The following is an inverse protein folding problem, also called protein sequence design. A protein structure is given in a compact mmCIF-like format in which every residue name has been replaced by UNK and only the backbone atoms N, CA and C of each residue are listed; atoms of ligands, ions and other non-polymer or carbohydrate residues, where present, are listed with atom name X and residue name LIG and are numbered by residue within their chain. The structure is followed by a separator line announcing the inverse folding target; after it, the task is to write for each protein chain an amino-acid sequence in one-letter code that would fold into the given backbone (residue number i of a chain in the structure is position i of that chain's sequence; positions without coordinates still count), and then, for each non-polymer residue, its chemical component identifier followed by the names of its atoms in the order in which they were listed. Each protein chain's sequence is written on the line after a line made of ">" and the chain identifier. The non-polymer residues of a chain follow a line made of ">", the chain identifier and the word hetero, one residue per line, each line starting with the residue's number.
data_IF_136582256639
#
_entry.id   IF_136582256639
#
_cell.length_a   1.000
_cell.length_b   1.000
_cell.length_c   1.000
_cell.angle_alpha   90.00
_cell.angle_beta   90.00
_cell.angle_gamma   90.00
#
_symmetry.space_group_name_H-M   'P 1'
#
loop_
_entity.id
_entity.type
_entity.pdbx_description
1 polymer ?
#
# COMPACT_ATOMS: atom_id res chain seq x y z
N UNK A 1 41.97 31.52 92.00
CA UNK A 1 42.06 31.30 90.39
C UNK A 1 40.64 30.44 90.46
N UNK A 2 39.16 30.46 90.22
CA UNK A 2 38.48 30.42 89.53
C UNK A 2 38.85 29.68 88.09
N UNK A 3 37.66 28.97 87.75
CA UNK A 3 36.28 28.70 88.12
C UNK A 3 35.86 27.52 87.07
N UNK A 4 34.83 26.96 88.12
CA UNK A 4 33.79 25.82 87.02
C UNK A 4 33.87 25.40 86.01
N UNK A 5 33.39 23.66 85.98
CA UNK A 5 32.44 23.39 85.30
C UNK A 5 31.93 23.22 84.06
N UNK A 6 31.27 22.30 83.40
CA UNK A 6 30.64 21.71 83.36
C UNK A 6 30.02 19.82 82.70
N UNK A 7 29.80 19.11 83.06
CA UNK A 7 28.32 18.60 83.40
C UNK A 7 28.17 17.98 81.66
N UNK A 8 27.79 16.41 81.58
CA UNK A 8 26.75 15.62 81.05
C UNK A 8 25.99 15.89 79.69
N UNK A 9 25.62 15.05 78.78
CA UNK A 9 24.69 13.93 79.08
C UNK A 9 24.67 12.59 78.17
N UNK A 10 24.81 11.89 77.96
CA UNK A 10 24.25 10.46 77.60
C UNK A 10 22.58 10.17 76.98
N UNK A 11 23.04 10.11 75.62
CA UNK A 11 22.09 9.83 74.58
C UNK A 11 20.52 10.30 74.63
N UNK A 12 19.92 10.35 73.42
CA UNK A 12 18.91 9.27 72.92
C UNK A 12 18.92 9.08 71.42
N UNK A 13 18.37 7.50 71.33
CA UNK A 13 17.90 6.74 70.76
C UNK A 13 17.45 6.75 69.30
N UNK A 14 17.11 5.45 68.00
CA UNK A 14 16.15 5.44 67.32
C UNK A 14 16.84 5.50 65.88
N UNK A 15 16.78 4.40 65.64
CA UNK A 15 16.44 3.61 64.09
C UNK A 15 16.72 4.35 62.57
N UNK A 16 18.02 3.47 61.96
CA UNK A 16 17.18 4.08 60.45
C UNK A 16 17.67 2.45 59.88
N UNK A 17 17.21 1.01 59.65
CA UNK A 17 17.35 0.27 58.69
C UNK A 17 17.58 1.02 56.95
N UNK A 18 19.02 1.15 56.56
CA UNK A 18 19.19 1.15 55.30
C UNK A 18 18.63 0.15 54.83
N UNK A 19 17.60 0.14 54.15
CA UNK A 19 17.42 -0.65 52.97
C UNK A 19 18.01 -0.34 51.64
N UNK A 20 18.61 -0.38 51.04
CA UNK A 20 19.00 -0.44 49.91
C UNK A 20 17.64 -0.48 48.89
N UNK A 21 16.70 0.03 48.88
CA UNK A 21 15.46 -0.28 48.33
C UNK A 21 16.12 0.19 46.84
N UNK A 22 16.58 -0.70 45.86
CA UNK A 22 16.73 -0.46 44.44
C UNK A 22 15.53 -0.16 44.37
N UNK A 23 15.02 1.13 44.05
CA UNK A 23 14.15 1.98 43.03
C UNK A 23 14.54 1.88 41.70
N UNK A 24 14.24 0.58 41.30
CA UNK A 24 14.26 0.32 39.96
C UNK A 24 13.38 1.29 39.66
N UNK A 25 13.52 2.32 39.05
CA UNK A 25 12.46 3.15 38.81
C UNK A 25 12.67 2.47 37.01
N UNK A 26 11.84 1.93 36.87
CA UNK A 26 10.99 1.41 36.11
C UNK A 26 10.17 2.42 35.59
N UNK A 27 10.95 3.80 34.69
CA UNK A 27 10.39 4.19 33.43
C UNK A 27 10.27 3.64 32.78
N UNK A 28 8.94 3.34 32.59
CA UNK A 28 7.97 2.48 31.98
C UNK A 28 8.71 3.63 30.43
N UNK A 29 10.00 3.10 29.91
CA UNK A 29 10.10 3.37 28.33
C UNK A 29 8.85 2.88 27.67
N UNK A 30 7.85 4.06 27.13
CA UNK A 30 6.62 3.48 26.40
C UNK A 30 7.42 3.16 24.98
N UNK A 31 8.04 1.15 25.12
CA UNK A 31 8.53 1.26 24.02
C UNK A 31 6.80 0.89 22.61
N UNK A 32 6.82 2.00 22.33
CA UNK A 32 6.43 2.48 20.90
C UNK A 32 6.68 1.04 19.99
N UNK A 33 6.04 0.05 20.14
CA UNK A 33 5.92 -1.11 19.61
C UNK A 33 5.88 -0.98 17.85
N UNK A 34 6.85 -0.75 16.69
CA UNK A 34 6.33 -0.20 15.38
C UNK A 34 6.01 -1.92 14.99
N UNK A 35 4.74 -2.24 14.65
CA UNK A 35 4.45 -3.43 13.41
C UNK A 35 4.96 -2.96 11.90
N UNK A 36 6.32 -3.21 11.87
CA UNK A 36 6.75 -2.88 10.10
C UNK A 36 6.71 -4.09 9.27
N UNK A 37 6.30 -4.08 8.02
CA UNK A 37 6.13 -4.89 7.38
C UNK A 37 6.81 -4.63 5.77
N UNK A 38 7.53 -5.19 5.68
CA UNK A 38 8.22 -4.74 4.40
C UNK A 38 8.76 -5.96 3.08
N UNK A 39 8.17 -5.62 2.16
CA UNK A 39 9.46 -6.42 0.65
C UNK A 39 9.82 -6.15 -0.18
N UNK A 40 10.79 -6.23 -1.17
CA UNK A 40 11.42 -5.80 -2.26
C UNK A 40 11.79 -7.02 -3.78
N UNK A 41 10.85 -6.91 -4.45
CA UNK A 41 11.33 -7.88 -5.33
C UNK A 41 12.17 -7.40 -6.53
N UNK A 42 12.99 -7.45 -6.68
CA UNK A 42 13.57 -7.04 -8.04
C UNK A 42 13.67 -8.20 -9.36
N UNK A 43 13.44 -9.20 -9.11
CA UNK A 43 12.53 -10.41 -9.86
C UNK A 43 12.14 -11.18 -9.38
N UNK A 44 10.90 -11.79 -9.48
CA UNK A 44 9.90 -13.01 -9.03
C UNK A 44 10.65 -14.39 -9.73
N UNK A 45 9.76 -15.31 -9.08
CA UNK A 45 10.25 -16.73 -9.44
C UNK A 45 8.85 -17.45 -9.67
N UNK A 46 9.02 -18.24 -10.76
CA UNK A 46 7.45 -18.86 -10.96
C UNK A 46 7.25 -19.80 -9.06
N UNK A 47 6.50 -19.46 -8.94
CA UNK A 47 5.71 -20.53 -7.97
C UNK A 47 6.27 -19.67 -6.52
N UNK A 48 6.79 -18.43 -6.50
CA UNK A 48 6.66 -17.53 -5.56
C UNK A 48 5.42 -17.72 -4.58
N UNK A 49 5.18 -17.88 -3.39
CA UNK A 49 3.97 -18.27 -2.46
C UNK A 49 3.80 -16.55 -1.61
N UNK A 50 5.24 -15.80 -1.76
CA UNK A 50 4.85 -14.66 -1.08
C UNK A 50 3.90 -13.83 -2.40
N UNK A 51 3.46 -14.00 -3.37
CA UNK A 51 2.72 -13.50 -4.31
C UNK A 51 1.49 -14.63 -4.44
N UNK A 52 0.07 -13.98 -4.58
CA UNK A 52 -1.34 -14.84 -4.94
C UNK A 52 -1.47 -14.07 -6.24
N UNK A 53 -1.79 -14.74 -7.41
CA UNK A 53 -1.91 -14.93 -8.52
C UNK A 53 -3.32 -14.98 -9.29
N UNK A 54 -4.33 -14.59 -9.92
CA UNK A 54 -5.31 -14.39 -10.08
C UNK A 54 -5.49 -14.09 -11.34
N UNK A 55 -6.52 -14.81 -11.90
CA UNK A 55 -6.91 -14.52 -13.61
C UNK A 55 -5.63 -14.98 -14.32
N UNK A 56 -5.34 -14.23 -14.95
CA UNK A 56 -4.43 -14.40 -16.47
C UNK A 56 -3.17 -13.69 -16.48
N UNK A 57 -3.10 -13.43 -14.69
CA UNK A 57 -1.45 -12.91 -13.92
C UNK A 57 -0.41 -14.40 -14.20
N UNK A 58 0.75 -13.72 -14.37
CA UNK A 58 2.04 -14.87 -14.77
C UNK A 58 2.88 -14.19 -13.97
N UNK A 59 4.40 -15.29 -12.88
CA UNK A 59 5.72 -15.29 -13.68
C UNK A 59 5.95 -15.79 -14.45
N UNK A 60 7.12 -14.39 -15.22
CA UNK A 60 7.41 -15.11 -16.43
C UNK A 60 9.05 -15.86 -16.03
N UNK A 61 9.63 -16.99 -17.18
CA UNK A 61 11.09 -17.61 -16.85
C UNK A 61 12.06 -16.32 -16.77
N UNK A 62 11.93 -15.40 -16.81
CA UNK A 62 12.88 -13.54 -16.55
C UNK A 62 13.04 -12.72 -15.56
N UNK A 63 11.30 -13.55 -14.50
CA UNK A 63 11.34 -13.33 -13.38
C UNK A 63 10.17 -11.80 -13.38
N UNK A 64 9.62 -11.47 -14.29
CA UNK A 64 9.01 -10.40 -14.79
C UNK A 64 7.21 -11.06 -13.81
N UNK A 65 6.70 -9.92 -13.73
CA UNK A 65 5.06 -10.38 -13.50
C UNK A 65 4.28 -9.48 -14.50
N UNK A 66 3.85 -10.97 -15.31
CA UNK A 66 3.00 -10.51 -16.48
C UNK A 66 1.52 -10.28 -16.22
N UNK A 67 1.04 -9.30 -15.73
CA UNK A 67 -0.40 -8.93 -15.46
C UNK A 67 -1.61 -9.32 -16.20
N UNK A 68 -1.21 -9.48 -17.67
CA UNK A 68 -2.10 -10.21 -18.94
C UNK A 68 -1.96 -10.62 -19.45
N UNK A 69 -2.58 -11.47 -20.30
CA UNK A 69 -2.01 -12.74 -21.64
C UNK A 69 -2.14 -11.27 -22.78
N UNK A 70 -0.73 -11.41 -23.17
CA UNK A 70 -0.65 -10.69 -24.62
C UNK A 70 -0.36 -10.99 -25.80
N UNK A 71 -1.13 -12.70 -26.18
CA UNK A 71 -1.40 -13.21 -26.99
C UNK A 71 -2.06 -12.64 -28.17
N UNK A 72 -0.73 -12.62 -29.28
CA UNK A 72 -1.23 -11.63 -30.52
C UNK A 72 -2.78 -12.24 -31.43
N UNK A 73 -3.97 -11.38 -31.27
CA UNK A 73 -5.29 -11.23 -31.57
C UNK A 73 -5.24 -10.82 -33.49
N UNK A 74 -6.33 -11.62 -33.79
CA UNK A 74 -6.71 -11.62 -35.25
C UNK A 74 -6.97 -9.82 -35.60
N UNK A 75 -6.64 -9.52 -36.47
CA UNK A 75 -6.87 -7.64 -36.94
C UNK A 75 -8.95 -7.79 -36.63
N UNK A 76 -8.75 -6.61 -35.96
CA UNK A 76 -10.15 -6.33 -35.51
C UNK A 76 -10.84 -6.78 -34.29
N UNK A 77 -10.23 -8.17 -33.67
CA UNK A 77 -10.70 -9.31 -32.89
C UNK A 77 -10.00 -8.85 -31.56
N UNK A 78 -10.97 -8.41 -30.44
CA UNK A 78 -11.25 -8.00 -28.90
C UNK A 78 -11.16 -9.03 -28.34
N UNK A 79 -10.32 -9.22 -27.24
CA UNK A 79 -10.79 -10.22 -26.16
C UNK A 79 -10.38 -9.98 -24.79
N UNK A 80 -11.18 -10.01 -23.93
CA UNK A 80 -10.90 -9.50 -22.73
C UNK A 80 -9.76 -10.32 -21.62
N UNK A 81 -8.82 -9.74 -20.88
CA UNK A 81 -7.74 -10.43 -20.28
C UNK A 81 -7.70 -9.54 -18.89
N UNK A 82 -7.84 -10.30 -17.64
CA UNK A 82 -7.59 -9.60 -16.67
C UNK A 82 -6.73 -10.37 -15.69
N UNK A 83 -5.79 -9.80 -14.91
CA UNK A 83 -5.33 -10.57 -14.38
C UNK A 83 -4.47 -9.76 -12.89
N UNK A 84 -4.12 -10.25 -11.48
CA UNK A 84 -4.17 -9.74 -10.59
C UNK A 84 -2.75 -9.91 -10.04
N UNK A 85 -1.76 -9.29 -8.99
CA UNK A 85 -1.18 -9.81 -8.26
C UNK A 85 -1.32 -9.70 -6.67
N UNK A 86 -1.31 -10.43 -5.79
CA UNK A 86 -1.48 -9.60 -4.34
C UNK A 86 -0.19 -9.89 -3.59
N UNK A 87 0.15 -9.64 -2.93
CA UNK A 87 1.08 -9.55 -1.66
C UNK A 87 0.42 -10.60 -0.83
N UNK A 88 1.10 -11.97 -0.85
CA UNK A 88 0.28 -13.05 -0.01
C UNK A 88 -0.05 -12.84 1.65
N UNK A 89 0.75 -11.92 2.52
CA UNK A 89 0.91 -12.00 3.96
C UNK A 89 -0.11 -10.26 4.00
N UNK A 90 -0.91 -10.44 4.29
CA UNK A 90 -2.33 -9.37 4.98
C UNK A 90 -1.53 -8.55 5.81
N UNK A 91 -1.80 -6.78 5.36
CA UNK A 91 -1.52 -5.84 5.89
C UNK A 91 -1.65 -5.50 6.81
N UNK A 92 -1.47 -4.95 8.22
CA UNK A 92 -2.08 -4.03 9.09
C UNK A 92 -2.44 -2.72 8.97
N UNK A 93 -3.33 -2.25 8.17
CA UNK A 93 -3.19 -1.07 7.90
C UNK A 93 -3.87 0.22 8.70
N UNK A 94 -4.50 -0.19 9.96
CA UNK A 94 -4.88 0.44 10.97
C UNK A 94 -5.01 -0.31 12.41
N UNK A 95 -4.70 0.23 13.61
CA UNK A 95 -5.21 -0.64 14.55
C UNK A 95 -6.59 -0.08 15.45
N UNK A 96 -7.52 -0.85 15.39
CA UNK A 96 -8.59 -0.27 15.98
C UNK A 96 -9.01 -0.25 17.63
N UNK A 97 -8.06 -0.63 18.25
CA UNK A 97 -8.14 -0.19 19.46
C UNK A 97 -8.01 1.22 20.24
N UNK A 98 -6.28 1.78 19.13
CA UNK A 98 -5.99 2.96 19.53
C UNK A 98 -6.32 4.03 18.23
N UNK A 99 -6.76 3.53 16.92
CA UNK A 99 -7.53 4.25 15.72
C UNK A 99 -6.10 4.78 14.62
N UNK A 100 -4.99 4.35 14.95
CA UNK A 100 -3.56 4.94 15.03
C UNK A 100 -3.47 4.03 13.35
N UNK A 101 -3.63 4.94 12.57
CA UNK A 101 -3.36 3.98 11.00
C UNK A 101 -1.99 4.08 10.68
N UNK A 102 -1.42 3.59 9.92
CA UNK A 102 -0.17 2.60 9.29
C UNK A 102 0.56 3.82 8.27
N UNK A 103 1.44 4.66 8.03
CA UNK A 103 2.20 5.41 7.13
C UNK A 103 2.48 3.66 6.12
N UNK A 104 2.48 4.11 4.67
CA UNK A 104 3.60 3.39 3.98
C UNK A 104 3.84 3.81 2.80
N UNK A 105 5.12 3.20 2.22
CA UNK A 105 5.35 3.54 0.43
C UNK A 105 5.61 2.27 0.01
N UNK A 106 5.02 2.23 -1.12
CA UNK A 106 5.03 0.85 -2.38
C UNK A 106 5.84 2.04 -3.70
N UNK A 107 6.82 1.20 -3.96
CA UNK A 107 7.04 0.84 -5.34
C UNK A 107 6.99 -0.01 -6.06
N UNK A 108 6.68 0.12 -7.65
CA UNK A 108 6.79 -0.66 -8.35
C UNK A 108 7.88 -0.15 -10.03
N UNK A 109 8.14 -1.21 -10.77
CA UNK A 109 8.12 -0.26 -12.66
C UNK A 109 7.30 -1.40 -13.07
N UNK A 110 7.01 -0.49 -14.26
CA UNK A 110 6.54 -1.48 -15.38
C UNK A 110 6.79 -1.20 -16.84
N UNK A 111 6.27 -1.78 -17.83
CA UNK A 111 6.41 -1.59 -19.13
C UNK A 111 5.00 -1.95 -19.41
N UNK A 112 4.47 -1.11 -20.32
CA UNK A 112 3.50 -1.64 -21.34
C UNK A 112 3.38 -1.31 -22.57
N UNK A 113 3.31 -2.80 -23.18
CA UNK A 113 3.96 -3.01 -24.96
C UNK A 113 2.35 -3.14 -25.75
N UNK A 114 2.03 -2.24 -26.21
CA UNK A 114 1.29 -2.38 -27.60
C UNK A 114 1.03 -3.44 -28.79
N UNK A 115 0.65 -4.40 -28.77
CA UNK A 115 0.61 -5.04 -30.48
C UNK A 115 0.62 -3.86 -31.36
N UNK A 116 1.16 -3.75 -32.54
CA UNK A 116 1.04 -3.34 -33.82
C UNK A 116 -0.56 -2.63 -33.93
N UNK A 117 -0.92 -2.03 -34.49
CA UNK A 117 -2.34 -1.52 -34.86
C UNK A 117 -3.41 -1.49 -33.92
N UNK A 118 -2.96 -2.00 -32.16
CA UNK A 118 -4.35 -1.89 -31.66
C UNK A 118 -4.84 -0.38 -30.93
N UNK A 119 -5.68 -0.31 -30.37
CA UNK A 119 -5.89 1.06 -29.34
C UNK A 119 -4.69 0.34 -27.56
N UNK A 120 -4.31 1.12 -27.35
CA UNK A 120 -3.76 1.19 -26.06
C UNK A 120 -5.08 1.16 -25.08
N UNK A 121 -5.34 -0.19 -24.50
CA UNK A 121 -6.53 -0.59 -23.17
C UNK A 121 -6.29 -1.69 -22.38
N UNK A 122 -6.77 -1.66 -21.34
CA UNK A 122 -7.69 -0.60 -20.45
C UNK A 122 -6.92 0.23 -19.34
N UNK A 123 -6.53 -0.57 -18.58
CA UNK A 123 -5.30 0.14 -17.59
C UNK A 123 -4.52 -0.95 -16.54
N UNK A 124 -3.83 -0.15 -15.74
CA UNK A 124 -3.19 -0.88 -14.72
C UNK A 124 -3.24 -0.15 -13.47
N UNK A 125 -3.89 -0.89 -12.18
CA UNK A 125 -4.48 -0.21 -10.87
C UNK A 125 -3.19 -1.15 -9.62
N UNK A 126 -2.53 -0.14 -9.24
CA UNK A 126 -2.51 -0.28 -7.86
C UNK A 126 -3.39 -0.40 -6.93
N UNK A 127 -4.01 -1.21 -6.11
CA UNK A 127 -4.90 -1.52 -4.89
C UNK A 127 -4.54 -1.67 -3.46
N UNK A 128 -5.78 -1.61 -2.68
CA UNK A 128 -5.38 -2.16 -1.02
C UNK A 128 -7.27 -2.25 -1.22
N UNK A 129 -7.19 -3.05 -0.57
CA UNK A 129 -8.72 -3.92 -0.26
C UNK A 129 -9.00 -5.41 0.57
N UNK A 130 -10.25 -5.14 0.85
CA UNK A 130 -9.84 -6.57 1.92
C UNK A 130 -9.15 -7.71 1.71
N UNK A 131 -9.01 -8.39 2.80
CA UNK A 131 -8.15 -9.73 2.83
C UNK A 131 -8.50 -10.82 2.05
N UNK A 132 -9.55 -11.03 1.93
CA UNK A 132 -10.86 -11.78 1.09
C UNK A 132 -11.29 -11.50 -0.33
N UNK A 133 -10.19 -10.37 -1.08
CA UNK A 133 -10.40 -10.19 -2.36
C UNK A 133 -10.08 -10.65 -3.28
N UNK A 134 -10.98 -10.92 -4.35
CA UNK A 134 -10.73 -12.00 -5.81
C UNK A 134 -11.39 -10.75 -6.00
N UNK A 135 -11.00 -11.19 -7.77
CA UNK A 135 -11.42 -10.80 -8.98
C UNK A 135 -13.08 -10.86 -8.99
N UNK A 136 -13.70 -9.32 -9.09
CA UNK A 136 -15.32 -9.64 -8.97
C UNK A 136 -15.70 -9.94 -10.35
N UNK A 137 -16.95 -10.26 -10.65
CA UNK A 137 -17.24 -11.47 -11.38
C UNK A 137 -17.69 -10.17 -12.97
N UNK A 138 -17.81 -8.77 -12.54
CA UNK A 138 -18.68 -7.69 -13.43
C UNK A 138 -17.68 -7.12 -13.67
N UNK A 139 -15.76 -6.97 -13.63
CA UNK A 139 -14.80 -6.36 -13.47
C UNK A 139 -14.25 -6.24 -14.47
N UNK A 140 -14.00 -6.53 -15.85
CA UNK A 140 -13.37 -7.08 -16.80
C UNK A 140 -13.39 -5.68 -17.29
N UNK A 141 -12.25 -5.53 -18.37
CA UNK A 141 -11.83 -4.16 -19.41
C UNK A 141 -11.80 -2.92 -18.47
N UNK A 142 -12.00 -1.62 -18.75
CA UNK A 142 -12.83 -0.63 -17.60
C UNK A 142 -12.82 -0.94 -16.56
N UNK A 143 -13.06 -2.04 -15.78
CA UNK A 143 -13.19 -2.17 -14.22
C UNK A 143 -11.90 -2.91 -13.79
N UNK A 144 -10.99 -3.06 -14.41
CA UNK A 144 -9.48 -3.21 -13.85
C UNK A 144 -9.51 -4.22 -12.94
N UNK A 145 -10.74 -5.23 -13.15
CA UNK A 145 -10.27 -6.65 -12.07
C UNK A 145 -10.51 -6.21 -11.01
N UNK A 146 -10.97 -4.74 -10.14
CA UNK A 146 -11.15 -4.26 -9.12
C UNK A 146 -12.78 -3.83 -8.43
N UNK A 147 -13.29 -3.51 -9.68
CA UNK A 147 -14.25 -3.33 -9.23
C UNK A 147 -16.01 -4.01 -9.94
N UNK A 148 -16.82 -4.80 -9.21
CA UNK A 148 -17.85 -5.03 -9.37
C UNK A 148 -18.78 -4.52 -10.44
N UNK A 149 -18.79 -3.50 -11.73
CA UNK A 149 -19.92 -2.87 -12.22
C UNK A 149 -21.42 -2.96 -11.72
N UNK A 150 -22.18 -3.78 -10.81
CA UNK A 150 -23.08 -3.89 -10.60
C UNK A 150 -23.29 -3.50 -8.68
N UNK A 151 -22.05 -3.14 -8.12
CA UNK A 151 -22.29 -3.13 -7.28
C UNK A 151 -21.60 -1.52 -6.59
N UNK A 152 -22.77 -0.50 -6.20
CA UNK A 152 -22.50 0.78 -6.07
C UNK A 152 -21.40 1.49 -5.41
N UNK A 153 -20.51 0.60 -4.38
CA UNK A 153 -19.52 0.67 -3.89
C UNK A 153 -18.66 -0.44 -3.32
N UNK A 154 -17.95 -0.50 -4.10
CA UNK A 154 -16.51 -1.21 -4.08
C UNK A 154 -16.13 -1.02 -3.04
N UNK A 155 -15.28 -1.87 -2.13
CA UNK A 155 -14.30 -1.90 -1.03
C UNK A 155 -12.81 -1.98 -1.65
N UNK A 156 -12.75 -0.65 -2.02
CA UNK A 156 -10.50 -0.93 -2.39
C UNK A 156 -10.17 1.17 -2.32
N UNK A 157 -8.86 0.89 -1.67
CA UNK A 157 -8.49 2.46 -2.64
C UNK A 157 -7.08 1.62 -3.33
N UNK A 158 -7.36 2.82 -4.54
CA UNK A 158 -6.07 2.29 -5.56
C UNK A 158 -5.72 3.76 -6.56
N UNK A 159 -4.19 3.41 -7.64
CA UNK A 159 -3.93 4.40 -8.14
C UNK A 159 -3.60 4.22 -9.71
N UNK A 160 -4.91 4.03 -10.23
CA UNK A 160 -4.89 3.64 -11.73
C UNK A 160 -4.10 4.66 -13.06
N UNK A 161 -3.84 3.49 -13.81
CA UNK A 161 -2.86 3.92 -14.62
C UNK A 161 -3.86 3.32 -16.42
N UNK A 162 -5.03 4.76 -16.45
CA UNK A 162 -5.66 4.58 -17.31
C UNK A 162 -5.43 4.85 -18.89
N UNK A 163 -5.26 4.23 -19.43
CA UNK A 163 -4.91 4.00 -21.33
C UNK A 163 -6.18 4.28 -22.37
N UNK A 164 -7.62 4.89 -21.99
CA UNK A 164 -8.65 4.36 -22.50
C UNK A 164 -9.71 5.09 -21.68
N UNK A 165 -10.26 6.39 -21.98
CA UNK A 165 -11.00 7.16 -21.61
C UNK A 165 -12.50 6.77 -21.83
N UNK A 166 -13.16 5.89 -20.96
CA UNK A 166 -14.38 5.61 -20.62
C UNK A 166 -15.37 6.55 -20.33
N UNK A 167 -16.93 6.24 -20.45
CA UNK A 167 -17.91 7.50 -20.28
C UNK A 167 -17.91 8.68 -18.78
N UNK A 168 -17.28 7.64 -17.70
CA UNK A 168 -17.24 8.06 -16.75
C UNK A 168 -15.85 8.92 -16.28
N UNK A 169 -14.54 8.51 -17.20
CA UNK A 169 -13.28 9.28 -17.07
C UNK A 169 -13.38 11.00 -17.38
N UNK A 170 -12.18 11.41 -17.64
CA UNK A 170 -12.32 12.77 -18.34
C UNK A 170 -11.70 12.43 -19.92
N UNK A 171 -11.79 12.94 -20.70
CA UNK A 171 -11.78 12.92 -22.25
C UNK A 171 -9.88 12.51 -22.57
N UNK A 172 -9.91 11.58 -21.67
CA UNK A 172 -7.90 11.73 -21.87
C UNK A 172 -8.04 10.43 -21.17
N UNK A 173 -6.72 10.22 -21.47
CA UNK A 173 -5.91 8.90 -20.54
C UNK A 173 -5.35 9.62 -19.27
N UNK A 174 -5.29 9.33 -18.49
CA UNK A 174 -5.08 9.63 -17.00
C UNK A 174 -4.52 8.80 -16.02
N UNK A 175 -3.56 9.30 -14.99
CA UNK A 175 -3.34 8.67 -13.69
C UNK A 175 -4.54 9.12 -12.77
N UNK A 176 -5.16 8.24 -11.99
CA UNK A 176 -5.97 8.48 -10.91
C UNK A 176 -5.98 8.13 -9.67
N UNK A 177 -7.13 8.35 -9.07
CA UNK A 177 -6.67 8.05 -7.31
C UNK A 177 -8.52 7.98 -7.42
N UNK A 178 -8.67 6.31 -6.63
CA UNK A 178 -9.63 5.80 -6.99
C UNK A 178 -10.30 5.27 -5.18
N UNK A 179 -11.16 6.11 -5.00
CA UNK A 179 -11.87 5.95 -3.63
C UNK A 179 -13.17 4.99 -4.06
N UNK A 180 -13.33 3.41 -3.55
CA UNK A 180 -14.77 2.70 -4.04
C UNK A 180 -15.43 2.59 -5.29
N UNK A 181 -14.81 3.29 -6.53
CA UNK A 181 -14.89 2.98 -7.98
C UNK A 181 -14.04 3.29 -8.20
N UNK A 182 -13.93 3.52 -10.06
CA UNK A 182 -13.07 4.06 -10.89
C UNK A 182 -13.41 5.12 -11.59
N UNK A 183 -15.02 5.71 -10.85
CA UNK A 183 -14.53 7.30 -11.06
C UNK A 183 -13.91 7.85 -9.80
N UNK A 184 -12.43 8.36 -11.05
CA UNK A 184 -11.58 8.88 -10.31
C UNK A 184 -11.46 10.43 -9.05
N UNK A 185 -11.35 10.08 -8.23
CA UNK A 185 -11.59 11.56 -7.15
C UNK A 185 -10.73 12.78 -7.46
N UNK A 186 -9.65 12.26 -8.11
CA UNK A 186 -8.21 13.03 -8.76
C UNK A 186 -7.81 12.80 -10.14
N UNK A 187 -7.49 13.63 -10.92
CA UNK A 187 -6.81 12.92 -12.03
C UNK A 187 -5.76 13.71 -12.73
N UNK A 188 -4.91 13.47 -13.30
CA UNK A 188 -3.61 13.86 -14.41
C UNK A 188 -3.29 12.93 -15.64
N UNK A 189 -3.31 14.27 -16.08
CA UNK A 189 -3.40 13.66 -17.65
C UNK A 189 -2.29 12.67 -17.96
N UNK A 190 -2.60 11.27 -18.44
CA UNK A 190 -0.98 10.53 -18.84
C UNK A 190 -0.84 10.36 -20.19
N UNK A 191 0.77 10.32 -20.79
CA UNK A 191 0.87 10.28 -22.09
C UNK A 191 1.54 9.47 -22.41
N UNK A 192 0.28 8.97 -23.39
CA UNK A 192 0.94 7.37 -24.47
C UNK A 192 2.10 7.24 -24.77
N UNK A 193 2.57 8.55 -25.59
CA UNK A 193 3.95 8.52 -26.36
C UNK A 193 5.24 8.29 -25.37
N UNK A 194 4.83 8.03 -23.77
CA UNK A 194 5.98 8.17 -23.04
C UNK A 194 5.64 6.99 -21.79
N UNK A 195 5.10 6.05 -22.24
CA UNK A 195 4.66 4.74 -21.44
C UNK A 195 5.06 3.53 -22.80
N UNK A 196 4.00 4.15 -24.15
CA UNK A 196 4.78 2.78 -24.41
C UNK A 196 6.03 1.60 -24.41
N UNK A 197 5.86 0.97 -24.28
CA UNK A 197 7.56 0.16 -24.24
C UNK A 197 8.34 0.50 -23.76
N UNK A 198 8.28 1.70 -23.02
CA UNK A 198 9.30 2.49 -21.80
C UNK A 198 8.98 2.04 -20.41
N UNK A 199 10.09 2.11 -20.01
CA UNK A 199 10.32 1.53 -18.07
C UNK A 199 9.32 3.00 -17.47
N UNK A 200 8.75 2.44 -16.96
CA UNK A 200 7.83 3.32 -15.57
C UNK A 200 8.02 3.70 -14.36
N UNK A 201 8.49 4.24 -13.78
CA UNK A 201 8.32 4.02 -12.34
C UNK A 201 7.41 4.58 -11.29
N UNK A 202 7.05 3.65 -10.44
CA UNK A 202 6.15 4.90 -9.40
C UNK A 202 6.65 4.57 -8.25
N UNK A 203 6.06 5.37 -7.72
CA UNK A 203 5.95 5.41 -5.70
C UNK A 203 4.85 6.00 -5.76
N UNK A 204 4.14 5.03 -4.47
CA UNK A 204 2.93 5.89 -4.10
C UNK A 204 2.96 5.82 -2.13
N UNK A 205 2.87 6.61 -1.98
CA UNK A 205 3.17 6.96 -0.48
C UNK A 205 2.10 7.68 0.20
N UNK A 206 1.54 6.96 1.09
CA UNK A 206 0.47 7.11 2.00
C UNK A 206 0.75 7.41 3.52
N UNK A 207 0.91 9.40 3.77
CA UNK A 207 0.81 10.00 5.21
C UNK A 207 -0.04 10.02 5.87
N UNK A 208 -0.05 9.09 6.95
CA UNK A 208 -1.28 8.88 7.87
C UNK A 208 -1.89 10.12 8.80
N UNK A 209 -0.51 10.52 9.13
CA UNK A 209 -0.82 11.79 10.23
C UNK A 209 -1.93 13.16 9.17
N UNK A 210 -1.52 13.14 7.93
CA UNK A 210 -2.26 13.90 7.18
C UNK A 210 -3.24 13.50 6.19
N UNK A 211 -3.84 11.85 6.40
CA UNK A 211 -4.44 10.66 5.46
C UNK A 211 -3.93 11.27 3.91
N UNK A 212 -2.90 11.33 3.45
CA UNK A 212 -2.91 11.61 1.73
C UNK A 212 -2.24 10.52 1.49
N UNK A 213 -3.07 10.55 0.47
CA UNK A 213 -2.27 9.49 -0.41
C UNK A 213 -1.53 9.93 -1.71
N UNK A 214 0.00 9.84 -2.16
CA UNK A 214 0.75 10.39 -3.19
C UNK A 214 1.27 9.40 -4.05
N UNK A 215 1.11 9.98 -5.83
CA UNK A 215 1.67 9.13 -6.29
C UNK A 215 2.67 9.78 -7.35
N UNK A 216 3.81 9.39 -7.39
CA UNK A 216 4.60 10.14 -8.02
C UNK A 216 5.21 8.81 -9.14
N UNK A 217 4.97 9.27 -10.46
CA UNK A 217 5.06 8.80 -11.86
C UNK A 217 6.54 9.76 -11.92
N UNK A 218 7.67 8.44 -12.68
CA UNK A 218 8.69 8.74 -13.40
C UNK A 218 9.17 8.25 -14.43
N UNK A 219 8.88 8.95 -15.57
CA UNK A 219 9.26 8.29 -17.01
C UNK A 219 10.67 8.21 -17.69
N UNK A 220 10.82 6.94 -18.37
CA UNK A 220 12.17 6.50 -18.41
C UNK A 220 13.23 8.13 -19.11
N UNK A 221 12.46 9.46 -19.47
CA UNK A 221 13.04 10.21 -20.16
C UNK A 221 13.42 11.48 -18.89
N UNK A 222 13.35 10.82 -17.76
CA UNK A 222 13.47 11.62 -16.24
C UNK A 222 11.83 12.98 -15.92
N UNK A 223 11.36 12.45 -16.57
CA UNK A 223 10.19 13.46 -16.22
C UNK A 223 9.30 12.97 -15.36
N UNK A 224 9.03 13.87 -14.20
CA UNK A 224 8.11 13.58 -13.32
C UNK A 224 6.67 13.87 -12.99
N UNK A 225 5.60 13.43 -12.68
CA UNK A 225 4.16 13.65 -12.87
C UNK A 225 4.04 13.34 -11.10
N UNK A 226 3.01 14.36 -10.46
CA UNK A 226 2.77 13.70 -9.10
C UNK A 226 1.07 14.34 -8.92
N UNK A 227 0.66 13.02 -8.54
CA UNK A 227 -0.57 13.22 -7.86
C UNK A 227 -0.92 13.07 -6.49
N UNK A 228 -1.85 13.71 -6.05
CA UNK A 228 -1.85 13.74 -4.25
C UNK A 228 -3.81 13.85 -4.15
N UNK A 229 -4.47 13.23 -3.62
CA UNK A 229 -5.49 12.95 -2.84
C UNK A 229 -5.10 12.64 -1.12
N UNK A 230 -6.21 13.65 -0.26
CA UNK A 230 -6.39 13.30 1.00
C UNK A 230 -8.13 11.97 0.99
N UNK A 231 -7.40 11.42 1.45
CA UNK A 231 -8.29 10.09 1.90
C UNK A 231 -8.05 9.29 2.78
N UNK A 232 -8.86 9.30 4.17
CA UNK A 232 -9.17 8.72 5.20
C UNK A 232 -9.39 7.19 5.16
N UNK A 233 -8.09 6.40 4.43
CA UNK A 233 -8.19 4.68 4.81
C UNK A 233 -8.68 3.75 5.60
N UNK A 234 -9.80 4.89 6.99
CA UNK A 234 -10.09 3.77 8.33
C UNK A 234 -11.71 3.87 7.75
N UNK A 235 -12.32 5.06 6.88
CA UNK A 235 -13.34 4.76 6.64
C UNK A 235 -14.01 4.29 5.38
N UNK A 236 -12.82 3.25 4.56
CA UNK A 236 -13.06 2.86 3.44
C UNK A 236 -12.60 1.31 3.58
N UNK A 237 -11.76 0.85 4.03
CA UNK A 237 -10.91 -0.06 4.32
C UNK A 237 -10.79 -0.92 5.91
N UNK A 238 -11.33 -2.05 5.80
CA UNK A 238 -10.59 -2.73 7.27
C UNK A 238 -9.32 -2.84 7.74
N UNK A 239 -9.05 -2.83 9.35
CA UNK A 239 -8.00 -3.02 10.09
C UNK A 239 -6.63 -3.31 9.25
N UNK A 240 -7.22 -4.85 8.57
CA UNK A 240 -6.27 -5.58 8.30
C UNK A 240 -6.31 -6.06 6.46
N UNK A 241 -5.67 -6.10 5.12
CA UNK A 241 -5.81 -5.84 3.76
C UNK A 241 -5.06 -6.44 3.50
N UNK A 242 -5.31 -6.57 1.70
CA UNK A 242 -4.54 -7.13 0.92
C UNK A 242 -4.21 -5.77 0.54
N UNK A 243 -2.93 -6.36 -0.57
CA UNK A 243 -2.72 -4.75 -1.79
C UNK A 243 -1.90 -5.62 -2.34
N UNK A 244 -2.35 -4.95 -3.96
CA UNK A 244 -2.34 -5.78 -5.30
C UNK A 244 -1.91 -4.15 -6.33
N UNK A 245 -1.67 -5.37 -7.68
CA UNK A 245 -1.63 -4.94 -8.80
C UNK A 245 -2.38 -5.53 -9.66
N UNK A 246 -3.11 -4.71 -10.54
CA UNK A 246 -4.35 -5.59 -11.25
C UNK A 246 -4.02 -4.72 -12.57
N UNK A 247 -4.33 -5.02 -14.16
CA UNK A 247 -4.32 -4.99 -15.33
C UNK A 247 -5.45 -5.35 -15.85
N UNK A 248 -6.22 -4.73 -17.28
CA UNK A 248 -6.81 -5.63 -17.86
C UNK A 248 -6.93 -4.61 -19.17
N UNK A 249 -7.11 -5.68 -20.19
CA UNK A 249 -7.07 -5.81 -21.77
C UNK A 249 -7.88 -6.13 -22.56
N UNK A 250 -7.95 -5.67 -23.44
CA UNK A 250 -9.56 -6.26 -24.58
C UNK A 250 -8.89 -6.29 -26.24
N UNK A 251 -7.72 -5.94 -25.90
CA UNK A 251 -6.73 -5.96 -27.27
C UNK A 251 -4.89 -5.91 -27.32
N UNK A 252 -4.69 -7.34 -26.23
CA UNK A 252 -3.34 -7.92 -25.81
C UNK A 252 -2.45 -7.07 -26.11
N UNK A 253 -2.50 -6.04 -25.29
CA UNK A 253 -1.40 -5.25 -24.38
C UNK A 253 -0.63 -6.09 -23.46
N UNK A 254 0.05 -5.90 -23.10
CA UNK A 254 1.16 -6.36 -22.29
C UNK A 254 1.83 -6.06 -21.17
N UNK A 255 1.31 -6.31 -19.59
CA UNK A 255 1.38 -5.03 -18.67
C UNK A 255 2.69 -5.92 -17.63
N UNK A 256 3.52 -5.79 -18.04
CA UNK A 256 4.50 -6.16 -17.04
C UNK A 256 5.47 -5.69 -16.11
N UNK A 257 5.28 -6.04 -15.16
CA UNK A 257 5.83 -5.55 -13.76
C UNK A 257 7.30 -6.25 -13.42
N UNK A 258 8.36 -5.03 -13.94
CA UNK A 258 9.80 -5.48 -13.46
C UNK A 258 10.11 -5.54 -12.18
N UNK A 259 9.82 -4.59 -11.18
CA UNK A 259 9.83 -4.65 -9.86
C UNK A 259 9.16 -4.41 -8.82
N UNK A 260 8.64 -4.80 -7.39
CA UNK A 260 7.99 -4.13 -6.75
C UNK A 260 7.89 -4.42 -5.24
N UNK A 261 8.08 -3.19 -4.34
CA UNK A 261 8.40 -2.85 -3.11
C UNK A 261 7.15 -2.67 -2.09
N UNK A 262 6.97 -2.54 -1.08
CA UNK A 262 6.79 -2.19 -0.11
C UNK A 262 6.69 -2.12 1.27
N UNK A 263 7.14 -1.08 1.84
CA UNK A 263 7.10 -0.80 3.66
C UNK A 263 5.97 0.11 4.05
N UNK A 264 5.52 -0.37 4.96
CA UNK A 264 4.64 0.00 6.07
C UNK A 264 4.86 -0.34 7.46
N UNK A 265 4.84 1.31 7.76
CA UNK A 265 4.87 0.72 9.67
C UNK A 265 3.78 1.47 10.49
N UNK A 266 3.18 0.61 11.23
CA UNK A 266 2.34 0.96 12.07
C UNK A 266 2.85 1.50 13.34
N UNK A 267 2.53 2.23 13.63
CA UNK A 267 3.08 2.38 15.24
C UNK A 267 2.27 2.20 16.60
N UNK A 268 2.05 1.06 17.49
CA UNK A 268 1.61 0.04 18.18
C UNK A 268 1.84 1.12 19.26
N UNK A 269 1.10 1.65 19.94
CA UNK A 269 1.27 2.10 21.74
C UNK A 269 0.86 0.82 22.55
N UNK A 270 1.47 0.18 23.31
CA UNK A 270 0.96 -0.83 24.81
C UNK A 270 0.40 0.25 25.03
N UNK A 271 -1.15 -0.28 25.50
CA UNK A 271 -1.93 0.12 26.04
C UNK A 271 -1.60 -0.78 27.26
N UNK A 272 -1.22 0.12 28.66
CA UNK A 272 -1.16 -1.16 29.74
C UNK A 272 -2.74 -0.89 30.46
N UNK A 273 -3.45 -2.26 30.05
CA UNK A 273 -4.14 -2.54 31.08
C UNK A 273 -3.93 -2.54 32.26
N UNK A 274 -4.28 -1.40 32.98
CA UNK A 274 -4.87 -1.38 34.24
C UNK A 274 -5.94 -2.15 34.41
N UNK A 275 -5.54 -3.46 35.38
CA UNK A 275 -6.25 -4.17 35.34
C UNK A 275 -7.18 -3.52 36.78
N UNK A 276 -8.44 -3.43 36.89
CA UNK A 276 -9.46 -2.72 37.69
C UNK A 276 -9.36 -3.60 38.45
N UNK A 277 -9.03 -3.72 39.83
CA UNK A 277 -9.10 -4.82 41.11
C UNK A 277 -9.69 -3.76 41.81
#
# INVERSE_FOLDING_TARGET
>A
MRAMAFYRTNFPTQELFSLVSVIFVLLGTNTNSVQALSFNFTKLTPGDSSITLQGDAQILSNGVLALTNSTPLPPGITFPTTGRALYTTPVPLWDSVTGLAASFVTSFSFVITRPEGRAPTDGLVFFIAPTDTVIPNNSNSQFLGVVDSRISINRFVGVEFDLYANSFDPNMRHIGIDINSLISTKTVRLRWSRLNGSLTKVTIIYDSPSNTLTAVVTYENGQIITISQEVDLKTVLPNTVRIGLSATSITALAFDIHSWSFTSNLEATTGNIVSDI
#
